data_IF_216481211619
#
_entry.id   IF_216481211619
#
_cell.length_a   1.000
_cell.length_b   1.000
_cell.length_c   1.000
_cell.angle_alpha   90.00
_cell.angle_beta   90.00
_cell.angle_gamma   90.00
#
_symmetry.space_group_name_H-M   'P 1'
#
loop_
_entity.id
_entity.type
_entity.pdbx_description
1 polymer ?
#
# COMPACT_ATOMS: atom_id res chain seq x y z
N UNK A 1 -0.49 -10.36 6.78
CA UNK A 1 -0.41 -9.16 8.35
C UNK A 1 -1.11 -9.25 9.34
N UNK A 2 -0.95 -9.25 10.23
CA UNK A 2 -1.92 -9.14 11.73
C UNK A 2 -1.45 -7.93 12.72
N UNK A 3 -1.69 -7.18 12.45
CA UNK A 3 -1.45 -5.95 13.40
C UNK A 3 -3.54 -5.39 13.81
N UNK A 4 -3.68 -5.99 14.79
CA UNK A 4 -5.18 -5.28 15.35
C UNK A 4 -5.29 -3.95 15.93
N UNK A 5 -6.52 -3.33 15.97
CA UNK A 5 -7.44 -3.68 14.91
C UNK A 5 -7.97 -3.15 13.50
N UNK A 6 -6.76 -2.77 13.16
CA UNK A 6 -7.23 -2.30 11.59
C UNK A 6 -5.91 -2.17 10.47
N UNK A 7 -4.72 -3.26 10.89
CA UNK A 7 -3.70 -3.12 10.47
C UNK A 7 -2.73 -2.10 10.00
N UNK A 8 -2.51 -0.71 10.87
CA UNK A 8 -1.74 0.08 10.61
C UNK A 8 -0.31 -0.27 11.38
N UNK A 9 0.49 0.30 9.94
CA UNK A 9 1.77 -0.40 9.98
C UNK A 9 3.16 0.65 10.79
N UNK A 10 3.09 -0.05 11.94
CA UNK A 10 4.32 0.64 12.54
C UNK A 10 6.01 0.65 11.73
N UNK A 11 6.77 1.44 12.10
CA UNK A 11 8.21 1.38 11.46
C UNK A 11 8.54 -0.06 11.82
N UNK A 12 9.21 -0.71 12.69
CA UNK A 12 9.17 -2.14 13.25
C UNK A 12 8.38 -2.95 12.28
N UNK A 13 7.33 -2.87 12.47
CA UNK A 13 6.72 -4.57 11.67
C UNK A 13 7.57 -3.63 9.74
N UNK A 14 6.66 -2.38 9.58
CA UNK A 14 6.82 -2.22 8.09
C UNK A 14 8.68 -2.99 7.64
N UNK A 15 9.80 -2.73 8.43
CA UNK A 15 10.95 -3.01 7.84
C UNK A 15 11.23 -4.76 8.16
N UNK A 16 10.09 -5.23 9.11
CA UNK A 16 10.06 -6.74 9.23
C UNK A 16 9.56 -7.51 8.29
N UNK A 17 8.48 -6.85 7.53
CA UNK A 17 7.74 -6.99 5.92
C UNK A 17 8.77 -6.77 5.13
N UNK A 18 9.81 -5.94 4.63
CA UNK A 18 10.49 -5.82 3.61
C UNK A 18 11.35 -6.56 3.73
N UNK A 19 12.01 -6.86 5.30
CA UNK A 19 13.00 -8.14 5.09
C UNK A 19 13.21 -9.67 4.74
N UNK A 20 11.91 -9.67 5.23
CA UNK A 20 11.18 -10.76 4.47
C UNK A 20 10.96 -11.03 3.12
N UNK A 21 10.52 -10.00 2.46
CA UNK A 21 10.24 -10.02 0.90
C UNK A 21 11.66 -10.18 0.36
N UNK A 22 12.68 -9.46 1.01
CA UNK A 22 14.28 -9.17 0.28
C UNK A 22 14.51 -10.74 0.78
N UNK A 23 14.37 -11.36 1.80
CA UNK A 23 15.02 -12.86 2.36
C UNK A 23 14.48 -13.94 1.14
N UNK A 24 13.55 -13.43 0.22
CA UNK A 24 13.08 -14.27 -0.78
C UNK A 24 14.22 -14.31 -2.21
N UNK A 25 15.16 -13.68 -2.19
CA UNK A 25 16.13 -13.61 -3.09
C UNK A 25 17.09 -14.77 -2.87
N UNK A 26 16.91 -15.70 -1.95
CA UNK A 26 17.66 -16.50 -1.88
C UNK A 26 17.34 -17.90 -1.60
N UNK A 27 15.78 -17.72 -2.11
CA UNK A 27 15.23 -18.90 -1.39
C UNK A 27 14.47 -19.58 -2.64
N UNK A 28 15.02 -20.45 -3.12
CA UNK A 28 14.93 -21.63 -4.38
C UNK A 28 13.41 -22.24 -4.39
N UNK A 29 12.96 -22.57 -2.94
CA UNK A 29 12.22 -23.32 -2.62
C UNK A 29 10.92 -21.90 -2.84
N UNK A 30 10.92 -21.04 -2.86
CA UNK A 30 9.81 -19.81 -2.68
C UNK A 30 9.94 -19.44 -4.33
N UNK A 31 8.48 -19.80 -5.14
CA UNK A 31 7.77 -19.44 -6.26
C UNK A 31 7.05 -18.10 -6.35
N UNK A 32 6.60 -17.93 -5.69
CA UNK A 32 5.51 -16.99 -5.14
C UNK A 32 4.98 -16.34 -3.99
N UNK A 33 4.61 -15.21 -3.64
CA UNK A 33 4.25 -14.72 -2.31
C UNK A 33 2.95 -14.19 -2.76
N UNK A 34 2.00 -14.59 -1.26
CA UNK A 34 0.79 -14.46 -1.39
C UNK A 34 0.42 -13.38 -0.14
N UNK A 35 0.38 -11.70 -0.57
CA UNK A 35 0.71 -10.70 0.46
C UNK A 35 -0.83 -10.60 1.23
N UNK A 36 -1.18 -11.01 2.09
CA UNK A 36 -2.77 -10.42 2.62
C UNK A 36 -2.71 -10.23 3.78
N UNK A 37 -3.88 -9.91 4.31
CA UNK A 37 -4.13 -9.69 5.87
C UNK A 37 -5.12 -10.47 7.01
N UNK A 38 -4.99 -10.28 8.10
CA UNK A 38 -5.72 -11.07 9.02
C UNK A 38 -6.60 -9.95 9.91
N UNK A 39 -8.35 -10.23 9.78
CA UNK A 39 -8.83 -9.20 10.85
C UNK A 39 -9.44 -8.34 9.77
N UNK A 40 -10.06 -7.15 9.93
CA UNK A 40 -10.77 -5.81 9.28
C UNK A 40 -9.64 -4.82 8.98
N UNK A 41 -9.81 -5.35 7.45
CA UNK A 41 -9.04 -4.58 6.58
C UNK A 41 -7.50 -5.07 5.97
N UNK A 42 -7.46 -4.57 5.08
CA UNK A 42 -5.81 -5.01 4.50
C UNK A 42 -4.87 -4.14 5.45
N UNK A 43 -5.05 -3.09 5.60
CA UNK A 43 -3.83 -1.82 5.97
C UNK A 43 -4.90 -0.09 6.35
N UNK A 44 -4.85 -0.17 7.43
CA UNK A 44 -5.14 1.71 7.48
C UNK A 44 -4.40 2.15 7.02
N UNK A 45 -2.90 2.23 6.85
CA UNK A 45 -1.62 3.38 6.56
C UNK A 45 -0.67 3.20 8.07
N UNK A 46 -0.29 3.65 7.79
CA UNK A 46 1.20 4.33 9.13
C UNK A 46 0.69 3.92 10.80
N UNK A 47 1.38 3.95 11.31
CA UNK A 47 0.84 3.73 12.73
C UNK A 47 0.84 5.31 13.55
N UNK A 48 -0.14 6.74 13.39
CA UNK A 48 0.27 7.74 13.37
C UNK A 48 0.60 8.24 14.99
N UNK A 49 -0.33 6.99 15.99
CA UNK A 49 0.20 7.20 16.98
C UNK A 49 1.40 6.92 17.56
N UNK A 50 2.32 6.29 16.88
CA UNK A 50 3.39 5.94 16.62
C UNK A 50 4.51 6.77 16.59
N UNK A 51 4.30 7.35 15.31
CA UNK A 51 5.11 8.53 14.74
C UNK A 51 4.77 10.14 15.87
N UNK A 52 3.64 9.77 16.09
CA UNK A 52 3.40 11.22 17.14
C UNK A 52 4.23 10.99 18.64
N UNK A 53 4.14 9.67 19.04
CA UNK A 53 5.19 9.21 20.96
C UNK A 53 6.17 9.52 20.32
N UNK A 54 7.08 9.28 19.13
CA UNK A 54 8.01 9.49 18.81
C UNK A 54 9.04 10.38 18.42
N UNK A 55 7.72 11.76 18.30
CA UNK A 55 7.81 13.24 18.05
C UNK A 55 7.39 14.29 19.07
N UNK A 56 7.16 13.52 20.10
CA UNK A 56 6.55 14.59 21.55
C UNK A 56 7.35 15.47 22.18
N UNK A 57 9.00 15.20 21.46
CA UNK A 57 9.98 16.48 21.92
C UNK A 57 9.56 17.67 21.08
N UNK A 58 8.80 17.25 20.00
CA UNK A 58 9.01 18.26 18.69
C UNK A 58 9.81 18.53 17.71
N UNK A 59 10.71 17.10 17.70
CA UNK A 59 11.31 16.28 16.64
C UNK A 59 10.39 16.23 15.38
N UNK A 60 11.01 15.69 13.90
CA UNK A 60 10.61 15.31 13.26
C UNK A 60 11.33 13.34 13.28
N UNK A 61 11.62 12.66 14.20
CA UNK A 61 12.26 11.09 14.22
C UNK A 61 10.78 10.51 13.63
N UNK A 62 10.09 10.38 14.57
CA UNK A 62 8.78 9.82 13.94
C UNK A 62 8.19 9.65 12.22
N UNK A 63 8.21 10.73 11.96
CA UNK A 63 7.61 11.19 10.44
C UNK A 63 8.85 10.49 9.72
N UNK A 64 10.57 10.90 10.06
CA UNK A 64 11.27 10.54 9.01
C UNK A 64 11.32 8.95 9.38
N UNK A 65 11.71 8.08 10.01
CA UNK A 65 11.73 6.85 10.22
C UNK A 65 10.23 6.09 9.73
N UNK A 66 9.14 6.40 9.37
CA UNK A 66 8.06 5.98 8.99
C UNK A 66 8.01 6.21 7.55
N UNK A 67 8.66 7.30 7.15
CA UNK A 67 9.02 7.39 5.79
C UNK A 67 9.66 6.58 5.11
N UNK A 68 11.16 6.00 5.54
CA UNK A 68 11.85 5.38 5.53
C UNK A 68 11.54 3.82 5.27
N UNK A 69 11.04 3.45 5.99
CA UNK A 69 10.36 2.14 6.49
C UNK A 69 9.56 1.62 5.40
N UNK A 70 8.63 3.16 4.93
CA UNK A 70 7.53 2.57 3.61
C UNK A 70 8.58 2.74 2.71
N UNK A 71 9.34 3.18 2.18
CA UNK A 71 9.84 3.34 0.86
C UNK A 71 10.57 1.68 0.92
N UNK A 72 11.48 1.74 2.17
CA UNK A 72 12.10 -0.02 1.94
C UNK A 72 10.73 -0.97 1.78
N UNK A 73 9.89 -0.79 2.45
CA UNK A 73 8.50 -1.83 2.16
C UNK A 73 8.31 -2.12 1.02
N UNK A 74 7.60 -1.01 0.43
CA UNK A 74 7.26 -0.76 -1.08
C UNK A 74 8.02 -0.94 -2.04
N UNK A 75 9.70 -0.82 -1.53
CA UNK A 75 10.52 -1.09 -3.16
C UNK A 75 10.83 -3.01 -2.57
N UNK A 76 10.88 -3.01 -1.66
CA UNK A 76 10.61 -4.88 -1.40
C UNK A 76 9.42 -5.39 -1.69
N UNK A 77 8.51 -5.15 -2.08
CA UNK A 77 7.50 -5.53 -2.48
C UNK A 77 7.52 -5.56 -4.27
N UNK A 78 7.74 -4.53 -4.78
CA UNK A 78 8.31 -4.13 -5.81
C UNK A 78 9.65 -5.05 -6.40
N UNK A 79 10.77 -5.28 -5.51
CA UNK A 79 11.45 -6.15 -6.03
C UNK A 79 11.98 -6.94 -5.76
N UNK A 80 10.96 -8.03 -5.03
CA UNK A 80 10.60 -8.83 -4.53
C UNK A 80 11.18 -10.21 -5.96
N UNK A 81 11.88 -10.67 -5.07
CA UNK A 81 12.95 -11.85 -5.82
C UNK A 81 11.36 -13.08 -7.10
N UNK A 82 10.36 -13.02 -6.61
CA UNK A 82 9.55 -14.05 -7.16
C UNK A 82 8.29 -13.10 -7.00
N UNK A 83 7.03 -13.23 -7.91
CA UNK A 83 5.87 -12.92 -7.75
C UNK A 83 5.10 -12.30 -6.75
N UNK A 84 4.49 -11.35 -6.30
CA UNK A 84 3.78 -11.05 -5.11
C UNK A 84 2.29 -10.80 -5.81
N UNK A 85 1.42 -11.92 -5.03
CA UNK A 85 -0.19 -11.85 -5.16
C UNK A 85 -0.84 -11.10 -3.57
N UNK A 86 -1.19 -9.92 -3.42
CA UNK A 86 -1.75 -8.92 -3.45
C UNK A 86 -3.37 -10.12 -2.83
N UNK A 87 -4.00 -10.25 -1.64
CA UNK A 87 -5.29 -10.88 -1.56
C UNK A 87 -5.62 -9.74 -0.48
N UNK A 88 -6.67 -8.66 -1.24
CA UNK A 88 -6.92 -7.60 -0.27
C UNK A 88 -8.16 -7.51 0.00
N UNK A 89 -8.65 -7.44 1.35
CA UNK A 89 -10.01 -7.66 2.39
C UNK A 89 -10.39 -6.40 2.98
N UNK A 90 -11.60 -5.68 2.76
CA UNK A 90 -12.64 -5.15 3.54
C UNK A 90 -12.10 -3.11 2.95
N UNK A 91 -10.46 -3.31 3.22
CA UNK A 91 -9.96 -1.67 3.14
C UNK A 91 -8.20 -1.67 3.10
N UNK A 92 -7.91 -0.78 2.18
CA UNK A 92 -6.56 -0.70 1.61
C UNK A 92 -5.95 1.04 1.46
N UNK A 93 -5.62 1.37 2.67
CA UNK A 93 -5.23 2.75 2.37
C UNK A 93 -3.76 3.15 2.96
N UNK A 94 -3.49 4.02 2.23
CA UNK A 94 -2.13 4.64 2.56
C UNK A 94 -0.55 3.84 2.33
N UNK A 95 -0.03 3.55 3.58
CA UNK A 95 1.09 2.01 3.73
C UNK A 95 0.12 0.85 2.71
N UNK A 96 -0.95 0.54 2.82
CA UNK A 96 -1.66 -0.41 2.35
C UNK A 96 -1.51 0.06 0.72
N UNK A 97 -1.89 1.03 0.00
CA UNK A 97 -1.96 1.34 -1.45
C UNK A 97 -0.47 1.37 -1.98
N UNK A 98 0.57 1.84 -1.07
CA UNK A 98 2.10 1.56 -1.44
C UNK A 98 2.77 0.07 -1.48
N UNK A 99 2.01 -1.02 -0.76
CA UNK A 99 2.37 -2.18 -0.68
C UNK A 99 1.13 -2.69 -1.79
N UNK A 100 0.12 -2.38 -2.02
CA UNK A 100 -0.43 -3.41 -3.22
C UNK A 100 -0.30 -2.89 -4.47
N UNK A 101 0.40 -1.61 -4.99
CA UNK A 101 0.55 -0.85 -5.94
C UNK A 101 1.84 -1.25 -6.25
N UNK A 102 2.38 -1.99 -5.82
CA UNK A 102 4.33 -2.88 -6.43
C UNK A 102 3.66 -4.55 -6.20
N UNK A 103 2.25 -4.89 -5.54
CA UNK A 103 2.19 -6.12 -6.03
C UNK A 103 2.16 -6.52 -7.40
N UNK A 104 2.10 -7.50 -8.19
CA UNK A 104 2.15 -7.81 -9.49
C UNK A 104 1.14 -8.71 -9.79
N UNK A 105 0.34 -8.51 -9.42
CA UNK A 105 -1.70 -9.30 -9.50
C UNK A 105 -1.90 -8.70 -7.91
N UNK A 106 -3.10 -8.58 -7.99
CA UNK A 106 -4.46 -8.28 -7.18
C UNK A 106 -5.39 -9.50 -7.07
N UNK A 107 -6.01 -9.58 -5.88
CA UNK A 107 -7.07 -10.27 -6.29
C UNK A 107 -7.71 -9.61 -4.81
N UNK A 108 -9.07 -9.05 -4.78
CA UNK A 108 -9.55 -8.05 -3.55
C UNK A 108 -11.44 -8.55 -3.61
N UNK A 109 -11.51 -8.47 -2.59
CA UNK A 109 -12.42 -8.62 -1.55
C UNK A 109 -13.79 -7.65 -2.35
N UNK A 110 -15.42 -7.72 -2.85
CA UNK A 110 -16.08 -6.79 -3.08
C UNK A 110 -16.14 -5.39 -2.38
N UNK A 111 -16.26 -5.40 -1.27
CA UNK A 111 -16.67 -4.93 0.34
C UNK A 111 -14.99 -3.52 0.16
N UNK A 112 -13.81 -3.77 -0.78
CA UNK A 112 -12.49 -3.18 -0.87
C UNK A 112 -12.79 -1.56 -1.49
N UNK A 113 -12.40 -0.76 -0.25
CA UNK A 113 -12.12 0.83 -0.54
C UNK A 113 -10.68 0.97 -0.74
N UNK A 114 -10.04 1.58 -1.77
CA UNK A 114 -9.08 2.07 -2.20
C UNK A 114 -8.71 3.67 -1.88
N UNK A 115 -7.59 3.61 -1.19
CA UNK A 115 -7.10 4.95 -1.53
C UNK A 115 -6.49 5.73 -0.58
N UNK A 116 -6.59 6.99 -0.82
CA UNK A 116 -4.96 7.84 -0.21
C UNK A 116 -5.74 9.34 0.93
N UNK A 117 -5.91 9.03 2.09
CA UNK A 117 -6.76 10.04 3.31
C UNK A 117 -5.10 10.80 3.79
N UNK A 118 -4.05 10.84 2.89
CA UNK A 118 -2.74 11.66 3.66
C UNK A 118 -3.30 13.35 3.34
N UNK A 119 -4.04 13.74 2.27
CA UNK A 119 -4.52 14.92 2.67
C UNK A 119 -5.01 15.75 3.72
N UNK A 120 -6.01 14.83 4.15
CA UNK A 120 -6.73 14.89 5.28
C UNK A 120 -5.97 15.01 6.65
N UNK A 121 -4.71 14.08 6.58
CA UNK A 121 -4.23 14.09 7.64
C UNK A 121 -2.77 15.33 7.51
N UNK A 122 -2.92 16.04 6.57
CA UNK A 122 -2.10 17.19 6.35
C UNK A 122 -0.44 16.41 6.19
N UNK A 123 -0.04 15.58 5.07
CA UNK A 123 0.92 14.47 4.64
C UNK A 123 0.82 14.02 2.91
N UNK A 124 1.45 13.41 2.58
CA UNK A 124 1.36 13.34 1.41
C UNK A 124 2.07 11.86 1.30
N UNK A 125 1.66 11.09 0.73
CA UNK A 125 2.17 9.29 0.51
C UNK A 125 1.50 8.41 -0.94
N UNK A 126 2.20 7.35 -1.04
CA UNK A 126 2.20 6.61 -1.92
C UNK A 126 1.09 7.23 -3.32
N UNK A 127 1.32 7.94 -3.76
CA UNK A 127 0.98 8.75 -5.10
C UNK A 127 1.40 8.27 -6.16
N UNK A 128 2.76 7.60 -6.11
CA UNK A 128 3.48 6.89 -7.23
C UNK A 128 3.09 5.68 -7.03
N UNK A 129 2.65 4.89 -6.37
CA UNK A 129 2.21 3.80 -6.14
C UNK A 129 0.16 3.68 -7.07
N UNK A 130 -0.35 4.76 -6.43
CA UNK A 130 -2.03 4.82 -6.80
C UNK A 130 -1.88 5.17 -8.52
N UNK A 131 -0.78 5.77 -8.89
CA UNK A 131 -0.76 6.02 -10.05
C UNK A 131 -0.79 4.72 -10.89
N UNK A 132 -0.01 3.74 -10.83
CA UNK A 132 0.22 2.25 -10.80
C UNK A 132 -1.09 1.77 -11.17
N UNK A 133 -2.21 1.58 -10.34
CA UNK A 133 -3.30 0.87 -10.02
C UNK A 133 -4.93 1.88 -10.56
N UNK A 134 -4.32 3.50 -10.63
CA UNK A 134 -5.38 3.82 -11.46
C UNK A 134 -4.81 4.98 -12.75
N UNK A 135 -5.79 5.53 -13.38
CA UNK A 135 -5.50 6.68 -14.71
C UNK A 135 -4.99 7.91 -13.72
N UNK A 136 -4.21 8.38 -14.22
CA UNK A 136 -3.49 9.57 -13.45
C UNK A 136 -4.52 10.53 -13.25
N UNK A 137 -5.63 10.97 -13.90
CA UNK A 137 -6.39 11.87 -13.61
C UNK A 137 -7.58 11.57 -12.30
N UNK A 138 -7.35 10.40 -12.39
CA UNK A 138 -8.26 9.31 -11.59
C UNK A 138 -7.42 9.53 -9.96
N UNK A 139 -6.18 9.09 -10.46
CA UNK A 139 -5.66 9.27 -8.95
C UNK A 139 -5.36 10.66 -8.21
N UNK A 140 -4.88 11.54 -9.30
CA UNK A 140 -5.09 13.31 -8.78
C UNK A 140 -6.75 13.20 -7.88
N UNK A 141 -7.34 13.35 -8.65
CA UNK A 141 -9.14 13.08 -7.84
C UNK A 141 -8.98 12.81 -6.32
N UNK A 142 -8.62 11.16 -6.40
CA UNK A 142 -8.58 10.53 -5.40
C UNK A 142 -7.38 11.30 -4.37
N UNK A 143 -6.26 11.77 -4.43
CA UNK A 143 -5.15 12.05 -3.94
C UNK A 143 -5.97 13.50 -2.87
N UNK A 144 -7.00 14.26 -3.69
CA UNK A 144 -6.92 15.66 -3.29
C UNK A 144 -8.39 15.29 -2.64
N UNK A 145 -8.95 14.27 -2.91
CA UNK A 145 -10.46 14.41 -2.40
C UNK A 145 -10.36 13.66 -1.17
N UNK A 146 -9.37 12.68 -1.13
CA UNK A 146 -9.60 11.55 -0.27
C UNK A 146 -10.68 10.42 -0.44
N UNK A 147 -10.99 10.85 -1.61
CA UNK A 147 -12.24 9.73 -2.24
C UNK A 147 -11.51 8.16 -2.54
N UNK A 148 -12.21 7.50 -2.01
CA UNK A 148 -11.82 5.66 -2.40
C UNK A 148 -12.15 5.35 -3.51
N UNK A 149 -11.76 4.68 -4.45
CA UNK A 149 -12.29 3.83 -5.38
C UNK A 149 -12.54 2.30 -4.69
N UNK A 150 -13.69 2.03 -5.18
CA UNK A 150 -13.89 0.49 -5.14
C UNK A 150 -13.32 -0.75 -6.01
N UNK A 151 -13.13 -2.05 -5.42
CA UNK A 151 -12.87 -2.86 -5.89
C UNK A 151 -13.21 -3.42 -7.68
N UNK A 152 -14.08 -3.17 -7.87
CA UNK A 152 -14.63 -3.13 -9.20
C UNK A 152 -14.40 -2.47 -9.74
N UNK A 153 -13.81 -0.37 -9.43
CA UNK A 153 -13.42 0.56 -10.30
C UNK A 153 -12.29 -0.45 -10.54
N UNK A 154 -11.40 -0.56 -10.17
CA UNK A 154 -9.84 -0.87 -10.35
C UNK A 154 -10.36 -1.98 -11.08
N UNK A 155 -10.99 -2.92 -10.77
CA UNK A 155 -10.95 -4.57 -12.31
C UNK A 155 -11.64 -3.64 -13.39
N UNK A 156 -12.48 -3.04 -13.79
CA UNK A 156 -12.39 -2.28 -14.70
C UNK A 156 -11.34 -1.43 -15.20
N UNK A 157 -10.39 -0.73 -15.14
CA UNK A 157 -9.19 0.01 -15.13
C UNK A 157 -7.90 -1.51 -15.05
N UNK A 158 -8.14 -3.11 -14.90
CA UNK A 158 -7.03 -3.87 -14.82
C UNK A 158 -6.46 -4.02 -14.45
N UNK A 159 -6.21 -2.95 -12.95
CA UNK A 159 -5.27 -3.47 -11.82
C UNK A 159 -5.85 -4.30 -10.89
N UNK A 160 -6.87 -4.63 -10.77
CA UNK A 160 -7.48 -5.88 -10.17
C UNK A 160 -7.34 -7.09 -10.70
N UNK A 161 -6.84 -8.16 -10.77
CA UNK A 161 -7.53 -9.53 -11.79
C UNK A 161 -8.74 -10.15 -11.31
N UNK A 162 -9.28 -9.96 -10.01
CA UNK A 162 -10.05 -10.90 -10.13
C UNK A 162 -11.14 -9.91 -8.70
N UNK A 163 -12.31 -9.86 -8.47
CA UNK A 163 -13.28 -9.46 -7.26
C UNK A 163 -14.14 -10.48 -7.30
N UNK A 164 -14.26 -10.89 -5.54
CA UNK A 164 -14.93 -11.99 -5.11
C UNK A 164 -15.35 -11.60 -3.47
N UNK A 165 -16.35 -12.91 -3.51
CA UNK A 165 -16.93 -12.40 -1.90
C UNK A 165 -15.58 -12.64 -0.90
N UNK A 166 -16.07 -12.27 0.30
CA UNK A 166 -15.10 -12.07 1.04
C UNK A 166 -14.27 -13.54 1.74
N UNK A 167 -14.97 -14.50 1.38
CA UNK A 167 -14.82 -16.08 2.20
C UNK A 167 -14.49 -16.06 1.12
N UNK A 168 -14.14 -15.91 -0.51
CA UNK A 168 -13.71 -16.84 -1.12
C UNK A 168 -11.87 -16.42 -1.72
N UNK A 169 -11.43 -15.26 -0.97
CA UNK A 169 -10.60 -14.42 -1.50
C UNK A 169 -9.39 -15.02 -1.00
N UNK A 170 -9.59 -16.09 0.29
CA UNK A 170 -8.27 -16.99 0.15
C UNK A 170 -7.62 -17.90 -0.78
N UNK A 171 -8.87 -18.58 -0.94
CA UNK A 171 -9.12 -20.18 -2.10
C UNK A 171 -8.82 -18.98 -3.55
N UNK A 172 -9.67 -18.12 -3.71
CA UNK A 172 -9.09 -17.83 -5.21
C UNK A 172 -7.31 -16.98 -5.16
N UNK A 173 -7.34 -15.91 -4.06
CA UNK A 173 -5.85 -15.83 -3.79
C UNK A 173 -4.64 -16.95 -4.21
N UNK A 174 -4.76 -18.00 -3.43
CA UNK A 174 -4.37 -19.33 -4.01
C UNK A 174 -4.12 -19.97 -4.95
N UNK A 175 -5.44 -19.95 -5.36
CA UNK A 175 -5.87 -20.65 -6.98
C UNK A 175 -4.48 -19.58 -7.81
N UNK A 176 -4.41 -18.32 -7.90
CA UNK A 176 -3.90 -17.50 -8.52
C UNK A 176 -2.24 -17.84 -8.16
N UNK A 177 -1.95 -17.70 -7.28
CA UNK A 177 -0.79 -17.96 -6.95
C UNK A 177 -0.17 -19.89 -7.56
N UNK A 178 -0.75 -20.59 -7.15
CA UNK A 178 -0.84 -21.41 -8.30
C UNK A 178 -0.49 -21.57 -9.48
N UNK A 179 -1.21 -21.28 -9.95
CA UNK A 179 -0.99 -20.57 -11.94
C UNK A 179 0.21 -20.22 -12.19
N UNK A 180 0.65 -19.58 -11.43
CA UNK A 180 2.17 -18.87 -11.47
C UNK A 180 3.05 -19.83 -10.66
N UNK A 181 3.09 -20.50 -9.59
CA UNK A 181 3.81 -21.16 -9.03
C UNK A 181 4.43 -22.82 -9.86
N UNK A 182 3.08 -23.18 -11.30
CA UNK A 182 3.50 -23.90 -11.76
C UNK A 182 3.89 -23.39 -12.94
N UNK A 183 4.61 -22.22 -13.27
CA UNK A 183 5.87 -22.04 -14.38
C UNK A 183 7.46 -21.95 -13.73
N UNK A 184 8.33 -22.12 -14.65
CA UNK A 184 9.60 -22.55 -14.38
C UNK A 184 9.92 -20.95 -13.59
N UNK A 185 10.78 -21.13 -12.64
CA UNK A 185 11.19 -20.23 -11.60
C UNK A 185 11.62 -19.39 -12.26
N UNK A 186 13.05 -19.79 -12.61
CA UNK A 186 13.89 -19.02 -13.27
C UNK A 186 13.64 -18.03 -14.43
N UNK A 187 12.59 -18.43 -15.43
CA UNK A 187 12.17 -18.02 -16.14
C UNK A 187 10.91 -16.79 -15.64
N UNK A 188 10.52 -16.92 -14.64
CA UNK A 188 9.64 -16.17 -13.72
C UNK A 188 10.15 -14.82 -13.16
N UNK A 189 11.77 -15.14 -12.52
CA UNK A 189 11.67 -14.20 -11.63
C UNK A 189 12.56 -13.39 -12.77
N UNK A 190 13.19 -13.62 -13.82
CA UNK A 190 13.34 -13.10 -15.07
C UNK A 190 12.14 -11.83 -15.78
N UNK A 191 11.24 -13.05 -16.01
CA UNK A 191 10.40 -11.90 -16.06
C UNK A 191 10.06 -11.09 -15.35
N UNK A 192 9.53 -10.78 -14.07
CA UNK A 192 9.16 -10.06 -12.91
C UNK A 192 10.47 -8.81 -12.72
N UNK A 193 11.75 -9.24 -13.43
CA UNK A 193 12.78 -8.46 -13.44
C UNK A 193 12.74 -7.45 -14.82
N UNK A 194 12.11 -7.94 -15.58
CA UNK A 194 12.30 -7.42 -17.00
C UNK A 194 11.23 -6.51 -16.67
N UNK A 195 9.97 -6.78 -16.61
CA UNK A 195 8.94 -6.07 -16.06
C UNK A 195 9.30 -4.93 -15.71
N UNK A 196 10.00 -4.88 -14.06
CA UNK A 196 10.45 -4.19 -13.12
C UNK A 196 11.16 -2.85 -14.00
N UNK A 197 12.20 -3.47 -15.37
CA UNK A 197 12.68 -2.13 -15.82
C UNK A 197 12.42 -2.04 -16.90
N UNK A 198 11.18 -1.93 -17.44
CA UNK A 198 10.60 -1.45 -18.44
C UNK A 198 9.21 -0.44 -17.85
N UNK A 199 8.82 -0.77 -16.97
CA UNK A 199 7.98 -0.10 -15.78
C UNK A 199 7.93 1.45 -16.36
N UNK A 200 6.83 2.31 -17.16
CA UNK A 200 7.10 3.60 -17.05
C UNK A 200 6.86 4.35 -15.36
N UNK A 201 6.46 3.55 -14.45
CA UNK A 201 6.32 4.85 -13.09
C UNK A 201 8.15 4.16 -12.37
N UNK A 202 8.62 5.64 -11.93
CA UNK A 202 9.92 5.79 -11.46
C UNK A 202 9.69 4.96 -9.49
N UNK A 203 9.07 3.68 -9.70
CA UNK A 203 8.85 3.52 -8.31
C UNK A 203 9.85 3.80 -7.16
N UNK A 204 11.11 3.57 -7.96
CA UNK A 204 12.73 4.44 -6.63
C UNK A 204 12.80 5.69 -6.25
N UNK A 205 12.00 6.86 -7.54
CA UNK A 205 12.64 7.73 -7.45
C UNK A 205 11.30 8.88 -7.12
N UNK A 206 9.99 8.20 -7.24
CA UNK A 206 8.91 8.89 -7.50
C UNK A 206 8.64 9.19 -6.07
N UNK A 207 8.48 7.89 -5.11
CA UNK A 207 8.29 8.16 -4.07
C UNK A 207 9.03 9.34 -3.50
N UNK A 208 10.50 9.04 -3.74
CA UNK A 208 10.75 10.06 -2.89
C UNK A 208 11.04 11.72 -2.79
N UNK A 209 10.95 11.84 -4.13
CA UNK A 209 10.35 12.81 -4.35
C UNK A 209 9.44 13.27 -3.60
N UNK A 210 8.15 12.68 -3.84
CA UNK A 210 6.80 13.17 -3.10
C UNK A 210 6.84 13.31 -1.65
N UNK A 211 7.49 12.48 -1.11
CA UNK A 211 8.15 12.61 0.30
C UNK A 211 8.88 13.72 0.65
N UNK A 212 9.41 14.70 0.05
CA UNK A 212 9.83 16.06 -0.06
C UNK A 212 8.76 16.79 0.57
N UNK A 213 7.85 17.05 -0.21
CA UNK A 213 6.68 17.63 0.79
C UNK A 213 6.10 17.33 1.33
N UNK A 214 6.02 16.47 2.15
CA UNK A 214 5.82 15.77 3.00
C UNK A 214 6.49 16.08 4.49
N UNK A 215 7.80 16.70 4.20
CA UNK A 215 9.06 16.82 5.22
C UNK A 215 8.38 17.78 5.08
N UNK A 216 8.39 19.21 3.80
CA UNK A 216 8.36 20.07 4.08
C UNK A 216 7.09 21.00 4.88
N UNK A 217 5.34 20.25 4.57
CA UNK A 217 4.58 20.52 5.01
C UNK A 217 4.66 20.38 6.85
N UNK A 218 5.17 19.15 7.25
CA UNK A 218 5.31 18.91 8.54
C UNK A 218 6.56 19.86 9.23
N UNK A 219 7.38 20.79 8.30
CA UNK A 219 8.75 21.91 9.15
C UNK A 219 7.71 23.07 8.77
N UNK A 220 6.39 23.07 8.10
CA UNK A 220 5.40 23.99 8.20
C UNK A 220 4.26 24.33 9.31
N UNK A 221 4.60 22.89 10.43
CA UNK A 221 3.52 22.63 11.47
C UNK A 221 2.14 22.40 10.84
N UNK A 222 1.92 22.54 9.08
CA UNK A 222 0.36 21.79 8.98
C UNK A 222 0.28 20.23 9.19
N UNK A 223 1.35 19.47 9.01
CA UNK A 223 1.21 18.24 9.65
C UNK A 223 0.63 17.59 10.86
N UNK A 224 1.23 18.33 11.69
CA UNK A 224 1.09 18.80 13.23
C UNK A 224 -0.64 19.09 13.74
N UNK A 225 -1.13 19.99 12.74
CA UNK A 225 -2.13 20.44 12.72
C UNK A 225 -2.95 19.33 12.75
N UNK A 226 -3.52 18.97 11.53
CA UNK A 226 -3.96 17.72 10.86
C UNK A 226 -3.82 16.32 11.70
N UNK A 227 -3.21 16.20 12.08
CA UNK A 227 -2.53 14.34 13.35
C UNK A 227 -3.21 15.27 14.14
N UNK A 228 -3.02 16.13 15.57
CA UNK A 228 -4.07 16.58 16.22
C UNK A 228 -5.79 16.12 16.27
N UNK A 229 -5.68 16.74 15.04
CA UNK A 229 -7.16 16.71 14.54
C UNK A 229 -8.06 15.56 14.64
N UNK A 230 -7.23 14.77 13.63
CA UNK A 230 -7.12 13.07 13.28
C UNK A 230 -7.85 12.55 14.88
N UNK A 231 -6.73 12.98 15.82
CA UNK A 231 -6.80 11.89 17.36
C UNK A 231 -7.79 12.57 18.20
N UNK A 232 -7.96 13.63 18.08
CA UNK A 232 -9.37 14.65 18.82
C UNK A 232 -10.68 13.68 18.18
N UNK A 233 -10.60 13.37 16.93
CA UNK A 233 -11.76 12.92 16.31
C UNK A 233 -12.46 13.99 15.45
N UNK A 234 -11.86 14.70 15.58
CA UNK A 234 -12.23 16.02 14.54
C UNK A 234 -12.10 15.83 12.84
N UNK A 235 -11.59 14.81 12.52
CA UNK A 235 -11.38 14.78 11.17
C UNK A 235 -12.58 14.14 10.58
N UNK A 236 -12.77 15.56 9.71
CA UNK A 236 -14.03 14.89 8.57
C UNK A 236 -13.64 13.11 7.50
N UNK A 237 -14.47 13.29 8.28
CA UNK A 237 -15.04 11.20 7.23
C UNK A 237 -14.31 11.14 6.04
N UNK A 238 -13.42 9.95 6.12
CA UNK A 238 -12.72 9.85 4.45
C UNK A 238 -14.26 9.42 4.25
N UNK A 239 -14.64 9.82 2.69
CA UNK A 239 -15.81 8.92 1.79
C UNK A 239 -15.62 7.82 1.47
N UNK A 240 -16.23 6.74 2.40
CA UNK A 240 -16.71 5.81 1.37
C UNK A 240 -16.98 6.39 -0.04
N UNK A 241 -16.93 4.75 -0.79
CA UNK A 241 -17.18 4.82 -2.12
C UNK A 241 -18.71 5.18 -2.57
N UNK A 242 -18.61 6.68 -3.40
CA UNK A 242 -20.14 6.69 -3.58
C UNK A 242 -21.03 5.89 -4.09
N UNK A 243 -22.32 5.32 -2.91
CA UNK A 243 -23.23 4.87 -3.41
C UNK A 243 -23.54 4.63 -4.91
N UNK A 244 -23.55 3.89 -5.65
CA UNK A 244 -23.91 4.22 -7.09
C UNK A 244 -25.37 4.69 -7.58
N UNK A 245 -25.36 5.06 -8.80
CA UNK A 245 -26.70 5.29 -9.07
C UNK A 245 -27.58 4.72 -8.91
#
# INVERSE_FOLDING_TARGET
>A
MDNPPVNALGAADTYALAGLLDGYRTREDVRVVVLTARGRGFCAGVDIKEIQAMDSDGGHRGLVEANRSCEEAFRAVYECAVPVVAAVNDFCLGTGIGLVGNADVIVAAESVGFGLPEVDNGALGAATHLMRLVPAHRARWMLYSCELASAEELHAYGSVLRVVSADELADTATEVAGVLAAKNSDVLRAAKASMNGIDPVDVRRSYRYEQGFTFELNLLGRGDEARSAFLRGERSPTRLVPEGP
#
